data_IF_973676149847
#
_entry.id   IF_973676149847
#
_cell.length_a   1.000
_cell.length_b   1.000
_cell.length_c   1.000
_cell.angle_alpha   90.00
_cell.angle_beta   90.00
_cell.angle_gamma   90.00
#
_symmetry.space_group_name_H-M   'P 1'
#
loop_
_entity.id
_entity.type
_entity.pdbx_description
1 polymer ?
#
# COMPACT_ATOMS: atom_id res chain seq x y z
N UNK A 1 15.44 -21.70 11.88
CA UNK A 1 16.40 -20.85 12.37
C UNK A 1 15.61 -19.90 12.22
N UNK A 2 15.52 -18.40 12.51
CA UNK A 2 14.46 -17.57 12.68
C UNK A 2 16.10 -16.31 11.57
N UNK A 3 15.34 -15.74 10.29
CA UNK A 3 15.58 -14.71 9.75
C UNK A 3 16.13 -13.16 10.00
N UNK A 4 17.10 -13.10 11.14
CA UNK A 4 17.18 -11.51 11.81
C UNK A 4 17.74 -10.80 10.46
N UNK A 5 17.67 -9.64 10.82
CA UNK A 5 18.12 -8.57 9.47
C UNK A 5 19.45 -8.49 10.42
N UNK A 6 20.37 -8.29 9.70
CA UNK A 6 21.80 -7.40 9.95
C UNK A 6 22.58 -6.30 9.94
N UNK A 7 22.03 -5.41 10.45
CA UNK A 7 23.09 -4.17 10.26
C UNK A 7 24.43 -4.12 11.01
N UNK A 8 25.62 -2.83 10.45
CA UNK A 8 26.97 -2.46 10.56
C UNK A 8 27.01 -3.07 12.51
N UNK A 9 26.19 -2.86 13.65
CA UNK A 9 26.48 -3.33 14.94
C UNK A 9 25.07 -3.78 15.68
N UNK A 10 24.13 -4.16 14.72
CA UNK A 10 22.77 -4.44 15.12
C UNK A 10 22.19 -5.96 14.15
N UNK A 11 21.32 -6.73 15.29
CA UNK A 11 20.60 -7.61 14.72
C UNK A 11 19.15 -7.61 15.50
N UNK A 12 18.46 -7.98 14.94
CA UNK A 12 16.94 -7.27 14.78
C UNK A 12 15.76 -7.77 13.99
N UNK A 13 14.46 -8.45 14.77
CA UNK A 13 13.66 -8.86 13.89
C UNK A 13 12.23 -7.89 14.16
N UNK A 14 12.25 -6.73 13.65
CA UNK A 14 11.36 -6.03 14.09
C UNK A 14 9.74 -6.36 13.25
N UNK A 15 8.82 -6.00 13.64
CA UNK A 15 7.51 -6.99 13.14
C UNK A 15 6.92 -5.86 13.80
N UNK A 16 5.71 -5.32 12.80
CA UNK A 16 5.05 -3.97 13.31
C UNK A 16 3.60 -4.77 12.51
N UNK A 17 2.64 -4.65 13.36
CA UNK A 17 1.06 -4.72 12.95
C UNK A 17 0.46 -3.49 12.59
N UNK A 18 0.51 -2.90 11.13
CA UNK A 18 0.08 -1.63 10.61
C UNK A 18 -1.42 -1.39 10.05
N UNK A 19 -1.79 -1.28 10.67
CA UNK A 19 -3.69 -0.65 10.65
C UNK A 19 -3.97 0.36 10.23
N UNK A 20 -4.91 0.97 9.15
CA UNK A 20 -5.25 2.29 8.84
C UNK A 20 -6.69 2.22 8.16
N UNK A 21 -7.45 3.26 8.83
CA UNK A 21 -8.72 2.93 7.81
C UNK A 21 -8.97 4.31 6.94
N UNK A 22 -9.33 4.20 5.96
CA UNK A 22 -9.76 4.96 5.12
C UNK A 22 -10.87 5.95 5.29
N UNK A 23 -10.42 7.41 5.21
CA UNK A 23 -11.88 8.70 5.63
C UNK A 23 -12.83 8.54 5.62
N UNK A 24 -13.64 8.65 6.65
CA UNK A 24 -15.07 8.85 6.24
C UNK A 24 -15.95 6.93 6.36
N UNK A 25 -14.55 6.04 6.49
CA UNK A 25 -15.10 4.81 6.93
C UNK A 25 -15.85 4.21 5.67
N UNK A 26 -15.73 4.34 4.38
CA UNK A 26 -16.67 4.22 2.96
C UNK A 26 -16.45 2.73 3.12
N UNK A 27 -17.34 2.41 2.27
CA UNK A 27 -17.11 0.77 1.54
C UNK A 27 -16.07 0.92 0.15
N UNK A 28 -15.51 1.88 -0.08
CA UNK A 28 -14.96 2.25 -1.36
C UNK A 28 -13.35 1.22 -1.69
N UNK A 29 -12.70 0.82 -0.09
CA UNK A 29 -11.87 0.14 -0.42
C UNK A 29 -12.36 -1.48 -0.63
N UNK A 30 -12.42 -1.63 -1.94
CA UNK A 30 -12.87 -2.54 -2.62
C UNK A 30 -12.75 -2.92 -4.18
N UNK A 31 -12.39 -4.26 -4.77
CA UNK A 31 -12.94 -4.88 -6.42
C UNK A 31 -11.42 -3.85 -6.50
N UNK A 32 -11.54 -2.33 -8.19
CA UNK A 32 -9.96 -2.38 -8.40
C UNK A 32 -9.31 -1.07 -7.15
N UNK A 33 -10.04 -0.56 -6.88
CA UNK A 33 -9.72 0.34 -5.45
C UNK A 33 -8.37 -0.20 -4.93
N UNK A 34 -9.51 -1.33 -4.06
CA UNK A 34 -8.45 -2.34 -3.13
C UNK A 34 -6.79 -2.58 -3.86
N UNK A 35 -6.80 -3.61 -4.92
CA UNK A 35 -6.08 -3.89 -5.82
C UNK A 35 -4.84 -2.68 -6.15
N UNK A 36 -5.59 -1.61 -6.50
CA UNK A 36 -4.15 -0.91 -6.91
C UNK A 36 -4.04 -0.12 -5.19
N UNK A 37 -4.52 0.43 -4.61
CA UNK A 37 -4.12 0.75 -3.36
C UNK A 37 -3.23 0.14 -2.29
N UNK A 38 -3.41 -1.29 -2.68
CA UNK A 38 -2.38 -2.66 -2.39
C UNK A 38 -1.13 -2.89 -3.24
N UNK A 39 -1.06 -2.53 -4.79
CA UNK A 39 -0.11 -2.07 -5.98
C UNK A 39 0.57 -0.93 -5.62
N UNK A 40 0.59 0.30 -4.92
CA UNK A 40 0.98 1.91 -5.02
C UNK A 40 2.08 1.22 -3.30
N UNK A 41 1.47 0.21 -2.54
CA UNK A 41 1.78 0.17 -1.19
C UNK A 41 3.16 -0.66 -1.55
N UNK A 42 3.15 -1.46 -2.61
CA UNK A 42 4.22 -2.40 -2.89
C UNK A 42 5.12 -1.29 -3.28
N UNK A 43 5.01 -0.57 -4.04
CA UNK A 43 5.73 0.23 -4.97
C UNK A 43 6.04 -0.28 -6.46
N UNK A 44 4.70 -0.87 -7.05
CA UNK A 44 4.59 -1.44 -8.33
C UNK A 44 3.71 -0.16 -8.78
N UNK A 45 4.67 0.74 -9.55
CA UNK A 45 3.80 2.37 -9.94
C UNK A 45 4.09 2.26 -11.04
N UNK A 46 2.84 2.02 -11.81
CA UNK A 46 2.74 1.76 -13.42
C UNK A 46 2.13 3.40 -13.83
N UNK A 47 2.32 4.01 -13.96
CA UNK A 47 2.19 5.57 -14.21
C UNK A 47 1.07 5.41 -15.39
N UNK A 48 1.02 4.97 -16.09
CA UNK A 48 -0.59 5.00 -17.26
C UNK A 48 -1.44 5.18 -16.15
N UNK A 49 -1.53 4.23 -15.16
CA UNK A 49 -3.17 4.08 -14.64
C UNK A 49 -3.21 5.27 -13.66
N UNK A 50 -2.65 6.14 -13.31
CA UNK A 50 -2.81 7.22 -12.62
C UNK A 50 -3.61 8.43 -13.23
N UNK A 51 -3.21 8.41 -14.96
CA UNK A 51 -4.32 9.19 -15.70
C UNK A 51 -5.37 9.04 -16.29
N UNK A 52 -6.11 7.94 -15.63
CA UNK A 52 -7.44 7.11 -16.33
C UNK A 52 -8.10 7.76 -14.54
N UNK A 53 -7.86 7.26 -13.75
CA UNK A 53 -8.79 7.25 -12.19
C UNK A 53 -8.91 8.92 -12.29
N UNK A 54 -7.90 10.04 -12.51
CA UNK A 54 -8.61 11.08 -12.63
C UNK A 54 -9.84 11.90 -13.35
N UNK A 55 -9.82 11.28 -14.80
CA UNK A 55 -11.10 11.65 -15.59
C UNK A 55 -12.51 10.92 -15.40
N UNK A 56 -12.61 9.81 -14.52
CA UNK A 56 -13.85 9.79 -13.72
C UNK A 56 -14.31 10.99 -12.14
N UNK A 57 -13.47 11.78 -11.93
CA UNK A 57 -13.85 12.33 -10.99
C UNK A 57 -14.72 13.60 -11.62
N UNK A 58 -14.17 14.23 -12.54
CA UNK A 58 -14.73 15.31 -13.38
C UNK A 58 -16.28 15.46 -14.31
N UNK A 59 -16.66 14.25 -14.11
CA UNK A 59 -17.83 14.16 -14.70
C UNK A 59 -19.35 14.02 -13.62
#
# INVERSE_FOLDING_TARGET
MRRYQLGAHTKTDLKVHQIWLHKYLKRGMAGAVAIRTRDVLHGRNDLAIFSKARRGADS
#
